data_IF_830189875689
#
_entry.id   IF_830189875689
#
_cell.length_a   1.000
_cell.length_b   1.000
_cell.length_c   1.000
_cell.angle_alpha   90.00
_cell.angle_beta   90.00
_cell.angle_gamma   90.00
#
_symmetry.space_group_name_H-M   'P 1'
#
loop_
_entity.id
_entity.type
_entity.pdbx_description
1 polymer ?
#
# COMPACT_ATOMS: atom_id res chain seq x y z
N UNK A 1 9.30 2.15 12.29
CA UNK A 1 10.33 3.03 11.11
C UNK A 1 9.22 3.74 10.45
N UNK A 2 8.23 3.17 9.92
CA UNK A 2 7.07 4.10 9.00
C UNK A 2 7.00 5.11 9.28
N UNK A 3 6.62 6.03 10.33
CA UNK A 3 6.24 7.36 10.60
C UNK A 3 8.14 8.30 10.43
N UNK A 4 9.28 7.67 10.68
CA UNK A 4 9.79 8.45 10.67
C UNK A 4 10.70 8.62 8.72
N UNK A 5 9.73 7.33 7.84
CA UNK A 5 10.52 7.60 6.41
C UNK A 5 9.26 8.88 6.23
N UNK A 6 7.74 8.33 6.81
CA UNK A 6 6.93 9.86 6.15
C UNK A 6 7.45 10.69 6.83
N UNK A 7 7.85 11.39 7.82
CA UNK A 7 8.15 12.61 8.44
C UNK A 7 9.70 13.38 7.45
N UNK A 8 10.22 12.54 6.79
CA UNK A 8 11.34 13.11 6.19
C UNK A 8 10.93 13.51 4.54
N UNK A 9 10.03 12.23 4.00
CA UNK A 9 9.40 12.59 2.88
C UNK A 9 8.82 14.06 3.31
N UNK A 10 7.45 14.01 3.93
CA UNK A 10 6.98 15.51 4.25
C UNK A 10 7.36 16.54 4.15
N UNK A 11 8.76 16.45 4.59
CA UNK A 11 9.92 17.48 5.05
C UNK A 11 10.81 18.01 3.57
N UNK A 12 10.52 17.13 3.04
CA UNK A 12 11.62 17.15 1.61
C UNK A 12 13.14 16.96 2.04
N UNK A 13 13.17 15.90 2.97
CA UNK A 13 14.62 15.74 3.47
C UNK A 13 15.24 14.63 2.13
N UNK A 14 14.26 13.95 1.89
CA UNK A 14 14.89 13.23 0.40
C UNK A 14 14.40 13.39 -0.91
N UNK A 15 14.90 13.18 -2.09
CA UNK A 15 14.69 13.42 -3.21
C UNK A 15 14.29 12.30 -4.53
N UNK A 16 14.57 10.92 -3.54
CA UNK A 16 14.01 10.01 -3.94
C UNK A 16 13.80 8.79 -3.26
N UNK A 17 13.18 8.26 -3.35
CA UNK A 17 12.62 6.76 -2.55
C UNK A 17 12.66 5.28 -3.62
N UNK A 18 13.58 4.50 -2.82
CA UNK A 18 13.38 2.95 -3.65
C UNK A 18 12.78 2.07 -2.69
N UNK A 19 11.24 0.81 -2.86
CA UNK A 19 11.10 -0.16 -2.06
C UNK A 19 10.70 -0.69 -2.54
N UNK A 20 10.53 -1.90 -1.96
CA UNK A 20 9.73 -3.24 -2.38
C UNK A 20 8.21 -2.78 -2.54
N UNK A 21 7.57 -4.01 -2.91
CA UNK A 21 5.81 -3.67 -3.04
C UNK A 21 5.02 -3.57 -1.68
N UNK A 22 6.18 -4.28 -1.03
CA UNK A 22 5.59 -4.80 0.62
C UNK A 22 5.96 -2.94 1.49
N UNK A 23 7.01 -2.20 0.97
CA UNK A 23 6.67 -1.24 1.72
C UNK A 23 5.85 -0.07 1.17
N UNK A 24 5.52 -0.58 -0.20
CA UNK A 24 4.06 0.57 -0.48
C UNK A 24 2.78 -0.23 -0.29
N UNK A 25 2.59 -1.23 -0.06
CA UNK A 25 1.56 -1.79 0.16
C UNK A 25 1.12 -1.43 1.66
N UNK A 26 2.08 -2.01 2.92
CA UNK A 26 1.75 -1.74 3.86
C UNK A 26 1.68 -0.26 4.36
N UNK A 27 2.07 0.57 3.48
CA UNK A 27 1.87 2.08 3.86
C UNK A 27 0.05 2.50 3.62
N UNK A 28 0.12 1.92 2.86
CA UNK A 28 -1.72 2.27 2.55
C UNK A 28 -2.78 1.15 3.26
N UNK A 29 -2.11 -0.07 3.34
CA UNK A 29 -2.94 -0.72 4.47
C UNK A 29 -2.91 -0.54 5.87
N UNK A 30 -2.10 0.34 6.23
CA UNK A 30 -2.00 0.80 7.53
C UNK A 30 -2.65 2.70 7.57
N UNK A 31 -3.15 2.84 6.63
CA UNK A 31 -3.89 3.86 6.71
C UNK A 31 -6.05 3.47 6.71
N UNK A 32 -5.88 2.43 6.17
CA UNK A 32 -7.10 1.38 6.29
C UNK A 32 -7.48 0.53 7.55
N UNK A 33 -6.19 -0.20 8.03
CA UNK A 33 -6.49 -0.63 9.32
C UNK A 33 -5.51 -0.72 10.16
N UNK A 34 -5.06 -1.17 11.31
CA UNK A 34 -4.18 -1.57 12.54
C UNK A 34 -3.50 -3.01 12.49
N UNK A 35 -1.86 -2.53 12.75
CA UNK A 35 -0.93 -3.82 13.13
C UNK A 35 -0.65 -3.93 14.57
N UNK A 36 -0.76 -4.97 15.05
CA UNK A 36 -0.67 -5.61 16.75
C UNK A 36 0.80 -5.46 16.76
N UNK A 37 1.59 -5.35 17.82
CA UNK A 37 2.23 -6.01 18.57
C UNK A 37 1.50 -7.75 18.83
N UNK A 38 2.70 -8.39 18.70
CA UNK A 38 2.62 -9.98 18.65
C UNK A 38 4.21 -10.62 19.25
N UNK A 39 4.57 -11.91 19.44
CA UNK A 39 5.58 -12.38 19.16
C UNK A 39 6.13 -13.27 17.83
N UNK A 40 7.78 -13.22 17.72
CA UNK A 40 8.27 -14.29 16.59
C UNK A 40 7.74 -15.78 17.00
N UNK A 41 7.51 -16.13 18.60
CA UNK A 41 7.44 -17.74 18.72
C UNK A 41 5.52 -17.78 18.45
N UNK A 42 4.77 -17.13 18.14
CA UNK A 42 3.79 -17.43 17.95
C UNK A 42 3.82 -18.40 16.50
N UNK A 43 2.40 -19.37 17.54
CA UNK A 43 1.82 -20.64 16.05
C UNK A 43 1.56 -20.26 14.75
N UNK A 44 2.19 -20.28 13.46
CA UNK A 44 1.84 -19.70 12.81
C UNK A 44 0.35 -20.56 11.76
N UNK A 45 0.15 -21.67 12.49
CA UNK A 45 -1.28 -22.62 12.68
C UNK A 45 -2.04 -21.94 13.29
N UNK A 46 -1.76 -21.59 14.10
CA UNK A 46 -2.77 -20.52 15.35
C UNK A 46 -3.25 -19.42 14.98
N UNK A 47 -2.11 -18.62 14.73
CA UNK A 47 -2.23 -17.16 13.63
C UNK A 47 -3.59 -17.43 12.46
N UNK A 48 -2.94 -18.35 11.56
CA UNK A 48 -3.74 -18.75 10.03
C UNK A 48 -5.61 -19.15 10.34
N UNK A 49 -6.08 -19.99 11.33
CA UNK A 49 -6.83 -20.48 11.79
C UNK A 49 -7.56 -19.23 12.46
N UNK A 50 -7.22 -17.66 13.32
CA UNK A 50 -7.48 -16.89 13.65
C UNK A 50 -7.86 -15.82 12.20
N UNK A 51 -7.10 -16.37 11.18
CA UNK A 51 -7.15 -15.05 9.98
C UNK A 51 -6.23 -14.00 9.85
N UNK A 52 -4.85 -14.43 10.92
CA UNK A 52 -3.90 -13.16 10.85
C UNK A 52 -2.66 -13.49 10.51
N UNK A 53 -1.93 -12.64 9.71
CA UNK A 53 -0.62 -12.69 8.88
C UNK A 53 0.53 -12.02 9.66
N UNK A 54 1.50 -12.84 10.03
CA UNK A 54 2.60 -12.52 10.71
C UNK A 54 3.55 -11.79 9.84
N UNK A 55 4.25 -10.44 10.29
CA UNK A 55 5.03 -9.79 9.74
C UNK A 55 6.30 -9.72 10.70
N UNK A 56 7.24 -10.86 11.18
CA UNK A 56 8.33 -10.49 12.29
C UNK A 56 7.26 -10.96 13.71
N UNK A 57 7.29 -10.35 14.89
CA UNK A 57 7.06 -9.53 15.86
C UNK A 57 5.77 -8.75 15.59
N UNK A 58 5.45 -8.36 14.74
CA UNK A 58 3.73 -8.01 14.38
C UNK A 58 2.81 -8.61 13.81
N UNK A 59 1.73 -8.88 13.94
CA UNK A 59 -0.03 -9.62 13.03
C UNK A 59 -0.52 -8.35 12.37
N UNK A 60 -0.86 -8.72 11.64
CA UNK A 60 -1.74 -8.08 10.85
C UNK A 60 -3.27 -8.97 10.48
N UNK A 61 -4.71 -7.91 10.58
CA UNK A 61 -5.96 -8.96 10.51
C UNK A 61 -5.87 -9.33 9.20
N UNK A 62 -6.57 -10.29 8.38
CA UNK A 62 -6.79 -10.56 7.49
C UNK A 62 -8.00 -9.66 6.62
N UNK A 63 -8.69 -8.84 7.54
CA UNK A 63 -9.34 -8.03 7.08
C UNK A 63 -8.87 -6.83 6.51
N UNK A 64 -7.68 -6.30 7.23
CA UNK A 64 -6.87 -5.18 6.20
C UNK A 64 -6.61 -5.19 4.98
N UNK A 65 -6.27 -6.68 4.47
CA UNK A 65 -5.97 -6.54 2.97
C UNK A 65 -7.43 -7.01 2.28
N UNK A 66 -8.82 -7.33 2.73
CA UNK A 66 -9.81 -7.41 2.30
C UNK A 66 -10.33 -5.70 2.44
N UNK A 67 -10.23 -4.85 3.04
CA UNK A 67 -10.41 -3.22 3.09
C UNK A 67 -9.50 -3.00 1.73
N UNK A 68 -8.19 -3.20 1.58
CA UNK A 68 -7.12 -2.73 0.67
C UNK A 68 -7.49 -3.17 -0.95
N UNK A 69 -8.15 -4.42 -0.74
CA UNK A 69 -8.93 -4.85 -1.92
C UNK A 69 -9.85 -4.04 -2.56
N UNK A 70 -10.77 -4.13 -1.49
CA UNK A 70 -12.07 -3.17 -1.72
C UNK A 70 -11.58 -1.47 -2.28
N UNK A 71 -10.85 -1.06 -1.68
CA UNK A 71 -10.04 0.44 -1.80
C UNK A 71 -9.48 0.56 -3.53
N UNK A 72 -8.53 -0.52 -3.50
CA UNK A 72 -7.57 -0.61 -4.46
C UNK A 72 -7.94 -1.14 -5.89
N UNK A 73 -8.64 -2.04 -6.34
CA UNK A 73 -9.13 -2.42 -7.14
C UNK A 73 -10.31 -1.49 -8.06
N UNK A 74 -10.83 -0.97 -7.61
CA UNK A 74 -11.82 0.40 -8.19
C UNK A 74 -10.82 1.23 -8.93
N UNK A 75 -9.86 1.79 -8.19
CA UNK A 75 -8.86 2.67 -8.83
C UNK A 75 -7.90 1.89 -10.16
N UNK A 76 -7.68 0.51 -9.71
CA UNK A 76 -7.33 0.17 -10.78
C UNK A 76 -7.88 -0.33 -12.25
N UNK A 77 -9.66 -0.44 -11.89
CA UNK A 77 -10.39 -0.19 -13.24
C UNK A 77 -10.38 0.89 -13.79
N UNK A 78 -10.60 1.99 -13.53
CA UNK A 78 -9.82 3.54 -13.38
C UNK A 78 -9.07 3.89 -14.06
N UNK A 79 -7.94 3.33 -13.63
CA UNK A 79 -6.64 2.94 -14.26
C UNK A 79 -6.52 2.63 -15.96
N UNK A 80 -7.14 1.23 -16.38
CA UNK A 80 -7.61 0.73 -17.20
C UNK A 80 -8.19 1.23 -18.15
N UNK A 81 -9.69 2.20 -17.36
CA UNK A 81 -10.00 2.71 -18.47
C UNK A 81 -9.40 3.87 -19.17
N UNK A 82 -8.68 4.43 -18.01
CA UNK A 82 -7.79 5.87 -18.81
C UNK A 82 -6.81 5.18 -19.48
N UNK A 83 -6.16 4.29 -19.54
CA UNK A 83 -4.86 3.51 -20.42
C UNK A 83 -5.46 3.39 -21.49
N UNK A 84 -6.78 2.55 -21.75
CA UNK A 84 -7.47 1.82 -22.87
C UNK A 84 -8.14 3.25 -23.46
N UNK A 85 -8.20 4.68 -23.15
CA UNK A 85 -8.95 6.00 -23.57
C UNK A 85 -7.85 6.44 -24.37
N UNK A 86 -6.62 6.31 -23.82
CA UNK A 86 -5.43 7.06 -24.53
C UNK A 86 -4.54 6.53 -25.76
N UNK A 87 -5.39 5.39 -25.70
CA UNK A 87 -4.60 4.55 -27.22
C UNK A 87 -4.66 5.21 -28.16
N UNK A 88 -3.41 5.55 -28.76
CA UNK A 88 -3.35 6.68 -30.03
C UNK A 88 -3.35 8.12 -30.62
N UNK A 89 -3.14 7.98 -29.02
CA UNK A 89 -3.25 9.98 -28.24
C UNK A 89 -1.99 10.37 -28.09
N UNK A 90 -1.83 11.35 -28.23
CA UNK A 90 -0.21 12.16 -27.95
C UNK A 90 0.03 11.56 -26.70
N UNK A 91 -0.79 12.15 -25.73
CA UNK A 91 -0.91 11.28 -24.63
C UNK A 91 -1.24 9.97 -23.96
N UNK A 92 -0.64 9.33 -24.50
CA UNK A 92 -0.43 7.85 -24.40
C UNK A 92 -0.08 7.17 -22.96
N UNK A 93 -1.26 6.64 -22.46
CA UNK A 93 -0.95 6.05 -21.40
C UNK A 93 -0.51 4.86 -20.91
N UNK A 94 0.93 5.29 -20.34
CA UNK A 94 2.10 3.77 -19.83
C UNK A 94 2.03 4.21 -18.42
N UNK A 95 1.37 2.90 -17.80
CA UNK A 95 1.76 3.00 -16.35
C UNK A 95 2.79 2.27 -16.14
N UNK A 96 3.63 3.06 -15.15
CA UNK A 96 4.79 2.69 -14.51
C UNK A 96 4.52 2.34 -13.16
N UNK A 97 5.63 1.37 -12.37
CA UNK A 97 5.60 1.58 -10.51
C UNK A 97 5.56 2.57 -10.00
N UNK A 98 6.16 3.85 -10.37
CA UNK A 98 6.54 5.26 -9.93
C UNK A 98 5.08 6.06 -10.39
N UNK A 99 4.63 5.86 -11.69
CA UNK A 99 3.30 6.81 -11.88
C UNK A 99 1.87 5.57 -10.82
N UNK A 100 1.87 4.43 -10.93
CA UNK A 100 1.18 4.04 -10.02
C UNK A 100 1.00 4.31 -8.54
N UNK A 101 2.14 4.25 -8.27
CA UNK A 101 2.60 4.87 -6.97
C UNK A 101 2.15 6.36 -6.40
N UNK A 102 2.45 6.69 -7.44
CA UNK A 102 1.95 8.31 -7.37
C UNK A 102 0.20 8.51 -7.47
N UNK A 103 -0.37 7.83 -8.13
CA UNK A 103 -1.95 7.72 -7.92
C UNK A 103 -2.31 7.34 -6.99
N UNK A 104 -2.01 5.61 -6.19
CA UNK A 104 -2.41 5.55 -4.82
C UNK A 104 -1.59 6.51 -4.05
N UNK A 105 -0.87 7.16 -3.93
CA UNK A 105 -0.82 8.08 -3.06
C UNK A 105 -1.85 9.45 -3.14
N UNK A 106 -2.53 10.03 -4.26
CA UNK A 106 -3.46 10.91 -4.04
C UNK A 106 -4.91 10.14 -3.66
N UNK A 107 -5.06 9.35 -4.06
CA UNK A 107 -6.36 8.29 -4.15
C UNK A 107 -6.28 7.78 -2.46
N UNK A 108 -5.46 8.06 -1.90
CA UNK A 108 -5.30 7.47 0.14
C UNK A 108 -5.77 8.59 0.70
N UNK A 109 -5.43 9.94 0.24
CA UNK A 109 -5.65 11.31 0.70
C UNK A 109 -5.35 11.34 2.16
N UNK A 110 -4.54 10.64 2.77
CA UNK A 110 -4.15 10.57 4.38
C UNK A 110 -2.73 10.85 4.58
N UNK A 111 -2.82 12.32 5.22
CA UNK A 111 -1.17 12.67 6.02
C UNK A 111 -0.57 11.87 6.63
N UNK A 112 -0.69 10.63 7.39
CA UNK A 112 -0.48 9.56 7.46
C UNK A 112 0.35 8.78 6.63
N UNK A 113 0.13 8.77 5.54
CA UNK A 113 0.89 8.06 4.02
C UNK A 113 2.11 8.72 4.32
#
# INVERSE_FOLDING_TARGET
MRGVFRWLVKHKHVSAVVTTAGGVEEDFIKCLGDTYMSSFSESGAGLRKKGLNRIGNLVVPNSNYREFEDWVVPIFDKMLEEQEASKGSEEEINWTPSKMINRLGKEINDERS
#
